data_IF_522915119302
#
_entry.id   IF_522915119302
#
_cell.length_a   1.000
_cell.length_b   1.000
_cell.length_c   1.000
_cell.angle_alpha   90.00
_cell.angle_beta   90.00
_cell.angle_gamma   90.00
#
_symmetry.space_group_name_H-M   'P 1'
#
loop_
_entity.id
_entity.type
_entity.pdbx_description
1 polymer ?
#
# COMPACT_ATOMS: atom_id res chain seq x y z
N UNK A 1 -10.39 22.93 -6.03
CA UNK A 1 -10.02 21.53 -6.35
C UNK A 1 -11.51 20.73 -5.10
N UNK A 2 -12.70 20.51 -5.52
CA UNK A 2 -13.51 20.18 -4.60
C UNK A 2 -13.13 18.53 -4.64
N UNK A 3 -12.15 17.86 -4.03
CA UNK A 3 -12.37 16.93 -3.78
C UNK A 3 -13.97 15.99 -3.17
N UNK A 4 -14.55 15.93 -4.14
CA UNK A 4 -15.82 14.64 -3.55
C UNK A 4 -15.73 13.74 -3.45
N UNK A 5 -15.54 13.10 -1.55
CA UNK A 5 -15.55 11.90 -1.46
C UNK A 5 -17.14 11.49 -1.50
N UNK A 6 -17.15 10.03 -2.75
CA UNK A 6 -18.39 9.40 -2.64
C UNK A 6 -18.73 8.68 -1.15
N UNK A 7 -19.51 9.48 -0.43
CA UNK A 7 -20.63 8.19 0.59
C UNK A 7 -20.76 7.23 0.25
N UNK A 8 -20.42 6.68 0.91
CA UNK A 8 -20.49 4.84 0.88
C UNK A 8 -21.96 5.03 1.59
N UNK A 9 -23.03 3.99 1.81
CA UNK A 9 -23.89 4.18 2.83
C UNK A 9 -23.40 3.92 3.89
N UNK A 10 -23.94 4.56 5.23
CA UNK A 10 -23.38 4.48 6.37
C UNK A 10 -24.41 3.31 7.24
N UNK A 11 -23.59 1.86 7.04
CA UNK A 11 -24.25 0.45 7.46
C UNK A 11 -23.35 -0.24 7.92
N UNK A 12 -22.25 -0.47 7.07
CA UNK A 12 -21.53 -1.12 8.14
C UNK A 12 -19.98 -0.31 8.08
N UNK A 13 -19.36 -0.74 9.59
CA UNK A 13 -18.10 0.06 9.72
C UNK A 13 -17.03 -1.81 9.69
N UNK A 14 -16.54 -0.46 9.03
CA UNK A 14 -15.17 -2.07 8.76
C UNK A 14 -14.45 -2.45 10.18
N UNK A 15 -14.69 -3.99 10.25
CA UNK A 15 -14.24 -4.22 11.45
C UNK A 15 -13.18 -4.93 11.10
N UNK A 16 -12.24 -4.50 10.13
CA UNK A 16 -11.10 -4.85 10.51
C UNK A 16 -9.66 -3.54 10.67
N UNK A 17 -9.28 -4.20 11.56
CA UNK A 17 -8.21 -2.91 11.61
C UNK A 17 -6.55 -3.42 11.60
N UNK A 18 -5.48 -2.58 10.84
CA UNK A 18 -4.68 -2.91 10.14
C UNK A 18 -3.51 -2.47 11.60
N UNK A 19 -2.40 -3.32 11.48
CA UNK A 19 -1.52 -3.66 12.73
C UNK A 19 -0.44 -3.22 11.51
N UNK A 20 0.59 -2.59 12.70
CA UNK A 20 2.23 -2.44 11.27
C UNK A 20 2.96 -2.38 12.81
N UNK A 21 3.96 -3.46 12.51
CA UNK A 21 5.37 -3.46 13.21
C UNK A 21 6.26 -3.83 12.88
N UNK A 22 7.31 -2.98 13.49
CA UNK A 22 9.02 -3.13 13.32
C UNK A 22 9.47 -4.00 14.26
N UNK A 23 10.40 -5.18 13.30
CA UNK A 23 11.33 -5.48 13.72
C UNK A 23 12.80 -5.63 13.14
N UNK A 24 13.37 -5.43 14.32
CA UNK A 24 14.79 -5.23 14.11
C UNK A 24 15.64 -6.40 14.37
N UNK A 25 16.47 -7.22 13.60
CA UNK A 25 17.31 -8.14 14.10
C UNK A 25 18.87 -8.01 13.03
N UNK A 26 19.59 -7.84 14.33
CA UNK A 26 21.23 -7.30 13.65
C UNK A 26 21.51 -5.97 12.86
N UNK A 27 21.56 -6.11 11.75
CA UNK A 27 21.96 -4.83 10.84
C UNK A 27 20.34 -4.99 9.77
N UNK A 28 19.39 -5.67 10.19
CA UNK A 28 17.90 -5.72 9.44
C UNK A 28 16.95 -4.82 10.12
N UNK A 29 16.05 -4.38 9.54
CA UNK A 29 14.79 -3.49 9.95
C UNK A 29 13.58 -4.46 8.70
N UNK A 30 12.57 -4.90 9.45
CA UNK A 30 11.36 -4.67 8.74
C UNK A 30 10.49 -4.51 9.22
N UNK A 31 9.42 -3.85 8.37
CA UNK A 31 8.17 -3.55 8.55
C UNK A 31 7.38 -4.42 8.29
N UNK A 32 6.33 -4.91 9.29
CA UNK A 32 5.46 -6.06 8.60
C UNK A 32 4.24 -5.34 9.19
N UNK A 33 3.03 -5.77 7.83
CA UNK A 33 1.84 -5.25 8.02
C UNK A 33 0.99 -6.39 8.36
N UNK A 34 -0.24 -6.39 9.10
CA UNK A 34 -0.94 -7.43 9.69
C UNK A 34 -2.33 -6.48 9.35
N UNK A 35 -3.27 -7.59 8.84
CA UNK A 35 -5.01 -7.34 9.18
C UNK A 35 -5.21 -7.96 10.21
N UNK A 36 -5.76 -7.59 11.38
CA UNK A 36 -6.86 -8.46 12.29
C UNK A 36 -8.28 -7.79 12.47
N UNK A 37 -9.19 -9.19 12.75
CA UNK A 37 -10.87 -8.45 12.84
C UNK A 37 -10.44 -7.70 14.70
N UNK A 38 -11.21 -6.40 14.26
CA UNK A 38 -11.30 -5.71 15.43
C UNK A 38 -12.12 -6.11 16.57
N UNK A 39 -11.32 -6.19 17.85
CA UNK A 39 -11.85 -6.75 18.82
C UNK A 39 -13.12 -5.63 19.42
N UNK A 40 -14.10 -6.26 18.97
CA UNK A 40 -15.15 -5.90 19.59
C UNK A 40 -15.54 -6.00 21.51
N UNK A 41 -15.35 -5.11 22.24
CA UNK A 41 -15.63 -5.80 23.97
C UNK A 41 -16.88 -6.18 24.30
N UNK A 42 -17.97 -6.23 23.30
CA UNK A 42 -19.40 -5.79 23.66
C UNK A 42 -20.38 -6.84 22.66
N UNK A 43 -20.10 -8.01 21.93
CA UNK A 43 -20.54 -7.94 21.09
C UNK A 43 -20.89 -9.66 21.15
N UNK A 44 -21.81 -10.48 21.42
CA UNK A 44 -22.34 -11.61 21.07
C UNK A 44 -23.06 -11.18 19.51
N UNK A 45 -21.93 -11.30 18.86
CA UNK A 45 -22.03 -11.37 16.90
C UNK A 45 -22.74 -13.15 16.69
N UNK A 46 -23.77 -12.52 15.23
CA UNK A 46 -24.50 -13.80 15.10
C UNK A 46 -22.84 -14.18 14.03
N UNK A 47 -23.56 -16.10 13.77
CA UNK A 47 -22.17 -16.44 13.39
C UNK A 47 -21.74 -16.22 11.95
N UNK A 48 -22.63 -15.59 11.12
CA UNK A 48 -22.48 -15.37 9.96
C UNK A 48 -21.39 -13.88 9.08
N UNK A 49 -21.61 -12.86 10.23
CA UNK A 49 -21.14 -11.86 10.00
C UNK A 49 -19.43 -12.12 11.04
N UNK A 50 -19.39 -13.14 11.71
CA UNK A 50 -18.14 -13.03 11.86
C UNK A 50 -17.23 -13.64 10.76
N UNK A 51 -17.88 -14.68 10.02
CA UNK A 51 -17.46 -14.96 8.93
C UNK A 51 -17.06 -14.16 7.80
N UNK A 52 -17.87 -13.26 7.69
CA UNK A 52 -17.44 -12.72 6.25
C UNK A 52 -16.21 -11.43 6.99
N UNK A 53 -16.13 -10.91 8.26
CA UNK A 53 -14.89 -10.17 8.82
C UNK A 53 -13.65 -10.54 8.38
N UNK A 54 -13.60 -12.36 9.26
CA UNK A 54 -12.23 -13.13 8.92
C UNK A 54 -11.89 -13.67 7.59
N UNK A 55 -12.70 -13.93 6.53
CA UNK A 55 -12.48 -13.94 5.20
C UNK A 55 -12.61 -12.34 5.00
N UNK A 56 -12.81 -10.95 4.81
CA UNK A 56 -11.79 -9.91 4.52
C UNK A 56 -10.52 -10.02 5.21
N UNK A 57 -10.30 -10.26 6.52
CA UNK A 57 -9.20 -10.29 6.94
C UNK A 57 -8.08 -11.10 6.69
N UNK A 58 -8.41 -12.62 5.91
CA UNK A 58 -7.58 -13.64 5.26
C UNK A 58 -6.90 -12.96 3.49
N UNK A 59 -8.09 -12.07 2.89
CA UNK A 59 -8.11 -11.34 1.69
C UNK A 59 -7.42 -10.10 1.74
N UNK A 60 -7.32 -9.50 3.10
CA UNK A 60 -6.01 -8.48 3.31
C UNK A 60 -4.89 -8.86 3.28
N UNK A 61 -4.38 -9.96 4.31
CA UNK A 61 -3.66 -10.38 4.51
C UNK A 61 -2.71 -10.96 3.55
N UNK A 62 -3.52 -11.66 2.28
CA UNK A 62 -3.14 -12.21 1.54
C UNK A 62 -2.77 -11.20 0.07
N UNK A 63 -3.46 -9.72 0.32
CA UNK A 63 -2.86 -8.76 -0.61
C UNK A 63 -1.61 -8.35 -0.12
N UNK A 64 -1.35 -7.90 1.11
CA UNK A 64 -0.44 -7.26 1.58
C UNK A 64 1.06 -8.26 1.60
N UNK A 65 0.95 -9.57 1.61
CA UNK A 65 1.88 -10.71 1.77
C UNK A 65 2.00 -10.60 -0.01
N UNK A 66 1.57 -10.77 -0.92
CA UNK A 66 1.29 -9.87 -2.60
C UNK A 66 2.45 -9.12 -2.95
N UNK A 67 1.50 -7.84 -1.94
CA UNK A 67 2.41 -6.56 -2.95
C UNK A 67 3.83 -6.44 -1.84
N UNK A 68 3.70 -6.77 -0.56
CA UNK A 68 5.30 -6.38 0.36
C UNK A 68 6.09 -7.38 0.16
N UNK A 69 5.68 -8.90 0.04
CA UNK A 69 6.32 -10.32 -0.04
C UNK A 69 6.97 -10.38 1.45
N UNK A 70 6.44 -10.03 2.71
CA UNK A 70 7.05 -10.09 3.81
C UNK A 70 7.55 -11.52 4.09
N UNK A 71 6.78 -12.59 4.25
CA UNK A 71 7.49 -14.09 3.80
C UNK A 71 9.19 -13.80 3.50
N UNK A 72 9.33 -13.71 2.12
CA UNK A 72 10.56 -13.40 1.56
C UNK A 72 11.63 -12.30 2.34
N UNK A 73 11.42 -11.12 2.74
CA UNK A 73 12.05 -10.36 3.50
C UNK A 73 12.45 -11.08 5.15
N UNK A 74 11.97 -11.79 5.60
CA UNK A 74 11.79 -12.53 6.46
C UNK A 74 12.86 -13.18 6.02
N UNK A 75 12.83 -14.25 4.80
CA UNK A 75 13.58 -15.12 4.57
C UNK A 75 15.31 -14.46 4.64
N UNK A 76 15.10 -13.39 4.16
CA UNK A 76 16.49 -12.79 3.97
C UNK A 76 17.24 -12.57 5.25
N UNK A 77 16.89 -12.28 6.11
CA UNK A 77 16.91 -11.87 7.50
C UNK A 77 18.67 -13.42 7.96
N UNK A 78 17.94 -14.51 7.43
CA UNK A 78 19.58 -15.60 7.70
C UNK A 78 20.23 -15.68 6.78
N UNK A 79 20.21 -14.89 5.79
CA UNK A 79 21.01 -14.74 4.34
C UNK A 79 22.75 -13.67 5.19
N UNK A 80 23.99 -14.39 5.15
CA UNK A 80 25.01 -13.90 5.53
C UNK A 80 25.10 -12.76 4.43
N UNK A 81 25.54 -11.74 4.44
CA UNK A 81 26.32 -10.56 3.45
C UNK A 81 24.85 -9.68 3.14
N UNK A 82 23.91 -9.94 3.28
CA UNK A 82 22.43 -9.68 2.79
C UNK A 82 22.40 -8.17 4.03
N UNK A 83 21.66 -7.30 4.30
CA UNK A 83 21.01 -5.94 4.48
C UNK A 83 20.04 -6.03 4.12
N UNK A 84 18.46 -5.70 5.21
CA UNK A 84 17.17 -5.07 4.23
C UNK A 84 17.14 -3.97 5.31
N UNK A 85 16.59 -2.73 5.23
CA UNK A 85 16.18 -1.84 6.00
C UNK A 85 14.90 -1.55 5.08
N UNK A 86 14.15 -1.67 5.93
CA UNK A 86 12.29 -1.18 5.93
C UNK A 86 11.77 -0.37 6.97
N UNK A 87 11.11 0.60 5.79
CA UNK A 87 10.42 1.81 6.92
C UNK A 87 9.02 1.61 6.16
N UNK A 88 8.15 1.40 6.78
CA UNK A 88 6.34 1.42 6.51
C UNK A 88 5.90 2.60 7.17
N UNK A 89 4.76 2.78 6.10
CA UNK A 89 3.87 4.01 6.88
C UNK A 89 2.39 3.31 6.43
N UNK A 90 1.50 3.51 7.76
CA UNK A 90 0.03 3.32 7.53
C UNK A 90 -0.83 4.54 7.88
N UNK A 91 -1.86 5.03 6.97
CA UNK A 91 -2.47 5.96 7.08
C UNK A 91 -3.96 4.82 7.39
N UNK A 92 -5.33 5.71 7.77
CA UNK A 92 -6.46 5.02 7.68
C UNK A 92 -7.22 5.92 7.78
N UNK A 93 -8.42 6.39 6.85
CA UNK A 93 -9.20 7.12 6.78
C UNK A 93 -10.68 6.66 6.09
N UNK A 94 -11.41 6.44 7.04
CA UNK A 94 -13.02 5.55 6.84
C UNK A 94 -12.81 4.13 6.40
N UNK A 95 -13.17 3.64 5.67
CA UNK A 95 -12.86 2.38 5.45
C UNK A 95 -12.11 2.25 4.12
N UNK A 96 -11.09 2.96 4.36
CA UNK A 96 -9.47 2.69 3.55
C UNK A 96 -8.66 2.76 4.34
N UNK A 97 -7.64 1.76 4.09
CA UNK A 97 -5.93 2.02 4.73
C UNK A 97 -5.06 1.65 3.69
N UNK A 98 -4.05 2.57 3.72
CA UNK A 98 -3.13 3.44 2.73
C UNK A 98 -1.89 2.77 3.62
N UNK A 99 -0.67 2.04 2.47
CA UNK A 99 0.35 1.49 3.43
C UNK A 99 1.48 1.66 2.34
N UNK A 100 2.15 2.25 3.14
CA UNK A 100 3.49 2.49 2.10
C UNK A 100 4.77 1.82 2.73
N UNK A 101 5.71 1.11 1.79
CA UNK A 101 6.88 0.27 2.58
C UNK A 101 7.82 0.94 1.69
N UNK A 102 8.70 1.71 2.30
CA UNK A 102 10.49 1.91 1.42
C UNK A 102 11.14 1.01 2.33
N UNK A 103 11.76 0.57 0.86
CA UNK A 103 12.43 -1.02 0.73
C UNK A 103 14.49 -0.29 0.62
N UNK A 104 15.10 -0.35 1.64
CA UNK A 104 16.58 -0.43 0.84
C UNK A 104 17.17 -1.67 1.68
N UNK A 105 18.46 -2.48 0.71
CA UNK A 105 19.31 -3.49 0.60
C UNK A 105 20.45 -3.14 0.20
N UNK A 106 21.02 -4.39 0.90
CA UNK A 106 22.30 -4.93 -0.41
C UNK A 106 22.25 -6.50 -0.76
N UNK A 107 22.20 -6.45 -1.35
CA UNK A 107 21.77 -8.45 -2.04
C UNK A 107 23.17 -8.94 -1.81
N UNK A 108 23.45 -10.80 -1.37
CA UNK A 108 24.32 -11.22 -1.14
C UNK A 108 25.22 -11.00 -1.99
N UNK A 109 25.37 -10.50 -3.17
CA UNK A 109 26.35 -10.13 -3.96
C UNK A 109 27.19 -8.88 -4.20
N UNK A 110 26.35 -8.09 -3.07
CA UNK A 110 26.93 -6.55 -3.14
C UNK A 110 26.41 -5.61 -3.47
N UNK A 111 25.21 -6.18 -5.06
CA UNK A 111 24.06 -5.24 -5.04
C UNK A 111 23.01 -4.17 -4.34
N UNK A 112 23.43 -2.73 -4.19
CA UNK A 112 22.42 -1.85 -3.79
C UNK A 112 21.34 -1.98 -4.46
N UNK A 113 19.77 -2.27 -3.80
CA UNK A 113 18.36 -1.30 -4.28
C UNK A 113 17.77 -0.79 -3.08
N UNK A 114 16.77 -0.11 -3.85
CA UNK A 114 15.85 0.79 -3.56
C UNK A 114 14.57 1.05 -3.91
N UNK A 115 13.56 0.83 -3.23
CA UNK A 115 11.97 0.85 -4.34
C UNK A 115 10.98 1.57 -2.78
N UNK A 116 10.14 1.93 -3.51
CA UNK A 116 9.22 2.57 -2.62
C UNK A 116 7.66 1.93 -3.43
N UNK A 117 6.81 0.91 -2.59
CA UNK A 117 5.97 0.09 -2.40
C UNK A 117 4.37 0.60 -1.98
N UNK A 118 3.21 1.05 -2.79
CA UNK A 118 2.41 1.30 -1.93
C UNK A 118 1.35 0.29 -2.09
N UNK A 119 -0.23 0.55 -1.06
CA UNK A 119 -1.14 -0.64 -1.03
C UNK A 119 -2.50 0.27 -0.78
N UNK A 120 -3.37 0.16 -1.52
CA UNK A 120 -4.56 0.69 -0.57
C UNK A 120 -5.72 0.01 -0.23
N UNK A 121 -6.30 -0.81 0.60
CA UNK A 121 -7.33 -1.47 1.15
C UNK A 121 -8.38 -0.90 1.40
N UNK A 122 -9.84 -1.67 1.14
CA UNK A 122 -10.46 -1.70 1.42
C UNK A 122 -10.94 -1.95 2.56
N UNK A 123 -11.28 -1.93 3.78
CA UNK A 123 -11.37 -2.76 4.94
C UNK A 123 -12.26 -3.34 5.35
N UNK A 124 -13.60 -2.98 4.38
CA UNK A 124 -14.86 -3.74 4.43
C UNK A 124 -14.37 -5.11 3.84
N UNK A 125 -13.99 -5.00 2.42
CA UNK A 125 -13.74 -6.49 1.85
C UNK A 125 -12.41 -7.34 1.85
N UNK A 126 -11.34 -6.11 2.28
CA UNK A 126 -9.84 -6.96 2.47
C UNK A 126 -9.37 -6.79 1.37
N UNK A 127 -10.16 -6.31 -0.06
CA UNK A 127 -9.33 -5.91 -1.50
C UNK A 127 -8.71 -5.27 -1.65
N UNK A 128 -7.78 -5.23 -2.42
CA UNK A 128 -6.76 -3.95 -2.74
C UNK A 128 -7.70 -2.93 -4.07
N UNK A 129 -7.28 -1.91 -3.65
CA UNK A 129 -8.29 -0.69 -4.01
C UNK A 129 -7.87 -0.50 -5.58
N UNK A 130 -8.45 -0.23 -6.64
CA UNK A 130 -7.58 0.08 -7.90
C UNK A 130 -7.35 1.40 -8.10
N UNK A 131 -6.51 1.99 -8.52
CA UNK A 131 -6.30 3.85 -8.19
C UNK A 131 -7.54 4.09 -9.22
N UNK A 132 -8.21 3.87 -10.43
CA UNK A 132 -8.97 4.16 -11.26
C UNK A 132 -10.64 4.53 -10.66
N UNK A 133 -10.55 3.48 -9.23
CA UNK A 133 -12.05 3.18 -8.66
C UNK A 133 -11.35 4.76 -7.63
N UNK A 134 -10.54 4.98 -7.82
CA UNK A 134 -10.46 6.78 -6.48
C UNK A 134 -11.30 8.17 -7.26
N UNK A 135 -11.67 8.04 -8.61
CA UNK A 135 -12.10 8.82 -9.26
C UNK A 135 -13.23 8.71 -10.29
N UNK A 136 -13.96 9.45 -10.21
CA UNK A 136 -15.33 9.76 -11.29
C UNK A 136 -15.28 9.58 -11.86
N UNK A 137 -14.09 9.86 -13.31
CA UNK A 137 -13.43 10.07 -14.53
C UNK A 137 -11.90 9.52 -14.35
N UNK A 138 -11.57 8.15 -14.42
CA UNK A 138 -10.34 7.80 -14.33
C UNK A 138 -9.40 8.16 -15.55
N UNK A 139 -10.21 8.21 -16.32
CA UNK A 139 -9.48 8.60 -17.72
C UNK A 139 -8.58 10.03 -17.88
N UNK A 140 -9.97 11.32 -17.10
CA UNK A 140 -9.56 12.67 -17.41
C UNK A 140 -8.70 12.31 -16.07
N UNK A 141 -8.79 11.97 -14.78
CA UNK A 141 -7.42 12.02 -14.11
C UNK A 141 -6.20 11.44 -14.43
N UNK A 142 -6.48 10.37 -15.11
CA UNK A 142 -4.87 9.91 -15.38
C UNK A 142 -4.13 10.79 -16.34
N UNK A 143 -5.23 11.00 -17.62
CA UNK A 143 -4.33 12.10 -18.41
C UNK A 143 -3.99 13.39 -17.77
N UNK A 144 -4.54 14.01 -17.05
CA UNK A 144 -4.21 15.14 -16.36
C UNK A 144 -2.66 15.03 -15.12
N UNK A 145 -2.65 13.36 -14.68
CA UNK A 145 -1.14 13.39 -13.87
C UNK A 145 -0.23 12.94 -15.03
N UNK A 146 -0.46 12.26 -16.14
CA UNK A 146 0.45 12.52 -17.05
C UNK A 146 0.87 13.55 -17.71
N UNK A 147 0.39 14.74 -17.75
CA UNK A 147 0.33 15.61 -18.40
C UNK A 147 1.44 16.62 -17.11
N UNK A 148 0.84 16.45 -15.84
CA UNK A 148 1.92 17.12 -14.91
C UNK A 148 3.64 16.43 -14.71
N UNK A 149 3.31 14.52 -15.31
CA UNK A 149 4.67 14.23 -15.41
C UNK A 149 5.32 14.64 -16.19
N UNK A 150 4.79 15.09 -17.45
CA UNK A 150 5.11 14.98 -19.07
C UNK A 150 6.06 16.61 -18.44
N UNK A 151 5.40 17.75 -18.26
CA UNK A 151 5.32 19.40 -18.32
C UNK A 151 5.95 19.59 -17.23
N UNK A 152 6.62 19.25 -15.64
CA UNK A 152 6.84 19.59 -14.66
C UNK A 152 8.03 18.92 -13.87
N UNK A 153 8.09 17.41 -14.18
CA UNK A 153 9.23 16.12 -14.02
C UNK A 153 10.17 15.99 -15.31
N UNK A 154 9.94 15.84 -16.42
CA UNK A 154 10.18 15.30 -17.51
C UNK A 154 10.99 16.38 -18.37
N UNK A 155 10.55 17.86 -18.47
CA UNK A 155 11.06 19.09 -18.62
C UNK A 155 12.08 18.90 -18.04
N UNK A 156 12.65 18.80 -16.66
CA UNK A 156 13.53 18.79 -15.77
C UNK A 156 14.90 17.62 -15.80
N UNK A 157 13.83 16.42 -16.23
CA UNK A 157 14.82 15.33 -16.57
C UNK A 157 15.09 14.90 -17.61
N UNK A 158 14.74 15.20 -18.95
CA UNK A 158 15.28 15.67 -20.28
C UNK A 158 16.83 14.96 -20.87
N UNK A 159 17.74 15.37 -19.91
CA UNK A 159 18.95 15.03 -20.15
C UNK A 159 19.44 13.90 -19.31
N UNK A 160 18.66 13.29 -18.47
CA UNK A 160 18.88 11.87 -17.73
C UNK A 160 17.91 10.63 -18.16
N UNK A 161 16.87 10.83 -18.76
CA UNK A 161 15.74 9.50 -18.60
C UNK A 161 15.39 9.80 -20.10
N UNK A 162 15.11 8.80 -20.40
CA UNK A 162 13.50 8.18 -21.85
C UNK A 162 12.65 8.44 -21.59
N UNK A 163 11.86 9.45 -22.28
CA UNK A 163 10.76 9.87 -21.98
C UNK A 163 10.01 8.43 -21.70
N UNK A 164 9.75 7.32 -22.49
CA UNK A 164 9.30 6.11 -22.33
C UNK A 164 9.32 5.27 -20.63
N UNK A 165 10.27 5.56 -20.08
CA UNK A 165 10.57 4.99 -19.02
C UNK A 165 9.31 4.92 -17.54
N UNK A 166 8.80 6.54 -18.30
CA UNK A 166 7.85 7.11 -16.64
C UNK A 166 6.74 6.57 -17.25
N UNK A 167 6.13 6.50 -18.32
CA UNK A 167 4.62 6.47 -19.24
C UNK A 167 4.70 4.90 -19.77
N UNK A 168 3.11 4.24 -19.69
CA UNK A 168 2.36 4.87 -18.87
C UNK A 168 2.69 4.75 -17.47
N UNK A 169 1.84 5.65 -16.78
CA UNK A 169 2.15 6.00 -15.32
C UNK A 169 1.49 4.10 -14.63
N UNK A 170 2.55 4.25 -13.41
CA UNK A 170 1.67 2.99 -12.91
C UNK A 170 0.59 3.44 -12.45
N UNK A 171 -0.47 2.43 -12.53
CA UNK A 171 -1.59 2.27 -11.54
C UNK A 171 -2.18 1.62 -10.67
N UNK A 172 -0.73 0.57 -9.71
CA UNK A 172 -0.94 -0.64 -8.97
C UNK A 172 -0.19 -0.33 -8.21
N UNK A 173 0.92 0.74 -7.94
CA UNK A 173 1.78 1.35 -7.27
C UNK A 173 1.28 2.92 -6.58
N UNK A 174 0.28 2.88 -5.57
CA UNK A 174 0.49 4.21 -4.56
C UNK A 174 0.14 4.20 -3.62
N UNK A 175 0.09 5.35 -3.27
CA UNK A 175 -0.55 5.25 -1.42
C UNK A 175 -1.08 7.00 -1.30
N UNK A 176 -1.83 6.74 -0.74
CA UNK A 176 -2.69 7.89 0.19
C UNK A 176 -2.03 8.30 1.56
N UNK A 177 -2.16 9.84 1.57
CA UNK A 177 -2.13 10.19 3.16
C UNK A 177 -2.98 11.46 3.05
N UNK A 178 -2.49 12.21 4.73
CA UNK A 178 -3.40 13.50 5.11
C UNK A 178 -2.82 14.38 3.70
N UNK A 179 -1.59 14.19 3.09
CA UNK A 179 -1.08 15.02 2.06
C UNK A 179 -1.97 15.04 0.70
N UNK A 180 -2.50 13.74 0.27
CA UNK A 180 -2.96 13.64 -0.89
C UNK A 180 -2.78 12.08 -1.42
N UNK A 181 -2.76 11.77 -2.61
CA UNK A 181 -1.99 10.71 -3.84
C UNK A 181 -0.69 10.73 -3.97
N UNK A 182 0.00 9.63 -3.06
CA UNK A 182 1.24 9.97 -4.69
C UNK A 182 1.27 8.07 -4.64
N UNK A 183 1.79 8.40 -6.59
CA UNK A 183 2.25 7.42 -7.33
C UNK A 183 3.44 6.87 -7.16
N UNK A 184 4.35 5.56 -7.47
CA UNK A 184 5.58 5.43 -7.11
C UNK A 184 6.09 4.48 -8.24
#
# INVERSE_FOLDING_TARGET
MAMLCAMLPAGAWAELELHMTNREQGNHTLTIFEAQEKADESAQKQDDEQSEVSQAAETANVQIETRFAQKKAEQLLSRAGASVQQSGELFTSGNLASMTLVWNGTQADGANGSSTIGLVLDLTTGEAVELARLFDDADAAFAAMENIISDDVLSELSDYMEYGDLLPMPTDNYAIDEQGLTVF
#
